data_IF_530990536258
#
_entry.id   IF_530990536258
#
_cell.length_a   1.000
_cell.length_b   1.000
_cell.length_c   1.000
_cell.angle_alpha   90.00
_cell.angle_beta   90.00
_cell.angle_gamma   90.00
#
_symmetry.space_group_name_H-M   'P 1'
#
loop_
_entity.id
_entity.type
_entity.pdbx_description
1 polymer ?
#
# COMPACT_ATOMS: atom_id res chain seq x y z
N UNK A 1 -31.55 -28.67 49.95
CA UNK A 1 -30.49 -27.64 50.72
C UNK A 1 -29.15 -27.93 50.05
N UNK A 2 -28.54 -27.14 48.55
CA UNK A 2 -27.61 -27.43 48.07
C UNK A 2 -26.83 -25.66 47.59
N UNK A 3 -26.44 -25.35 48.82
CA UNK A 3 -25.42 -24.21 48.83
C UNK A 3 -24.50 -24.21 47.63
N UNK A 4 -24.61 -23.54 46.37
CA UNK A 4 -23.67 -22.80 45.57
C UNK A 4 -22.85 -21.70 45.86
N UNK A 5 -21.72 -22.03 46.32
CA UNK A 5 -20.52 -20.44 46.92
C UNK A 5 -20.44 -20.01 45.72
N UNK A 6 -20.60 -18.67 45.58
CA UNK A 6 -20.06 -17.75 44.65
C UNK A 6 -18.60 -18.18 44.98
N UNK A 7 -18.03 -17.56 43.48
CA UNK A 7 -16.20 -17.97 43.21
C UNK A 7 -15.56 -16.09 43.99
N UNK A 8 -14.65 -16.76 44.92
CA UNK A 8 -14.03 -15.72 45.58
C UNK A 8 -12.65 -15.38 45.11
N UNK A 9 -12.74 -15.51 43.96
CA UNK A 9 -11.20 -14.97 43.44
C UNK A 9 -11.61 -13.78 41.98
N UNK A 10 -11.47 -12.28 42.27
CA UNK A 10 -10.89 -11.43 41.25
C UNK A 10 -10.84 -10.91 40.65
N UNK A 11 -11.90 -10.63 40.16
CA UNK A 11 -12.70 -9.58 39.30
C UNK A 11 -13.52 -8.41 39.95
N UNK A 12 -12.54 -7.44 39.73
CA UNK A 12 -13.12 -5.61 40.35
C UNK A 12 -14.46 -5.89 39.44
N UNK A 13 -15.70 -5.23 40.14
CA UNK A 13 -17.14 -5.25 39.51
C UNK A 13 -17.19 -4.01 38.31
N UNK A 14 -15.77 -3.59 38.18
CA UNK A 14 -15.42 -2.89 36.72
C UNK A 14 -15.33 -3.43 35.19
N UNK A 15 -15.74 -4.43 35.60
CA UNK A 15 -16.02 -5.56 34.47
C UNK A 15 -17.37 -5.08 33.39
N UNK A 16 -18.60 -4.97 34.03
CA UNK A 16 -19.46 -4.48 33.26
C UNK A 16 -19.66 -3.06 33.79
N UNK A 17 -19.54 -2.03 33.19
CA UNK A 17 -20.27 -0.84 33.78
C UNK A 17 -21.99 -1.11 33.61
N UNK A 18 -22.27 -0.57 34.62
CA UNK A 18 -23.86 -0.95 34.89
C UNK A 18 -24.49 0.95 34.25
N UNK A 19 -23.31 1.90 33.80
CA UNK A 19 -23.75 3.11 32.90
C UNK A 19 -25.11 3.13 31.85
N UNK A 20 -25.87 3.51 31.74
CA UNK A 20 -26.87 4.05 30.95
C UNK A 20 -25.75 4.89 30.07
N UNK A 21 -26.64 4.32 28.92
CA UNK A 21 -26.22 5.00 27.62
C UNK A 21 -26.36 6.48 27.62
N UNK A 22 -25.61 7.55 28.38
CA UNK A 22 -26.03 8.94 28.65
C UNK A 22 -24.95 9.36 26.93
N UNK A 23 -25.88 10.07 26.13
CA UNK A 23 -25.95 11.20 25.56
C UNK A 23 -25.45 12.37 25.52
N UNK A 24 -24.64 13.10 25.63
CA UNK A 24 -24.65 14.12 25.46
C UNK A 24 -24.74 15.52 24.39
N UNK A 25 -25.35 16.65 25.07
CA UNK A 25 -26.27 17.65 23.92
C UNK A 25 -25.64 17.44 23.12
N UNK A 26 -25.52 17.71 21.57
CA UNK A 26 -25.05 18.13 20.54
C UNK A 26 -26.02 19.71 19.84
N UNK A 27 -25.09 20.69 20.00
CA UNK A 27 -25.44 22.08 19.78
C UNK A 27 -25.77 22.13 17.93
N UNK A 28 -26.65 22.26 17.50
CA UNK A 28 -26.85 22.53 15.93
C UNK A 28 -26.14 23.51 15.55
N UNK A 29 -25.82 24.77 16.42
CA UNK A 29 -24.96 25.73 16.00
C UNK A 29 -23.55 25.43 16.05
N UNK A 30 -23.18 24.27 16.58
CA UNK A 30 -21.57 23.83 16.50
C UNK A 30 -21.00 23.32 14.83
N UNK A 31 -19.57 23.31 14.97
CA UNK A 31 -18.86 22.68 13.59
C UNK A 31 -19.44 21.13 14.22
N UNK A 32 -20.04 20.31 12.97
CA UNK A 32 -20.09 19.01 12.70
C UNK A 32 -19.57 18.45 12.34
N UNK A 33 -18.56 17.80 13.44
CA UNK A 33 -17.40 16.94 13.11
C UNK A 33 -18.01 15.31 12.96
N UNK A 34 -17.50 14.76 11.61
CA UNK A 34 -18.00 13.06 11.37
C UNK A 34 -16.21 12.33 11.81
N UNK A 35 -16.30 11.22 12.30
CA UNK A 35 -15.07 10.67 12.15
C UNK A 35 -15.14 9.33 10.87
N UNK A 36 -13.76 9.85 10.56
CA UNK A 36 -13.74 9.77 9.00
C UNK A 36 -13.20 7.88 9.23
N UNK A 37 -13.53 7.44 8.39
CA UNK A 37 -13.25 5.34 8.04
C UNK A 37 -12.20 5.58 7.71
N UNK A 38 -11.54 4.88 9.03
CA UNK A 38 -10.24 4.37 8.94
C UNK A 38 -9.88 3.00 9.30
N UNK A 39 -8.99 2.19 8.64
CA UNK A 39 -8.51 1.08 9.09
C UNK A 39 -6.81 1.50 9.48
N UNK A 40 -6.52 0.94 10.94
CA UNK A 40 -5.46 0.85 11.98
C UNK A 40 -5.01 2.38 11.39
N UNK A 41 -5.45 3.45 11.84
CA UNK A 41 -4.97 5.08 11.23
C UNK A 41 -5.33 5.12 9.65
N UNK A 42 -4.99 4.15 8.87
CA UNK A 42 -5.08 4.51 7.35
C UNK A 42 -6.84 5.24 6.92
N UNK A 43 -6.23 6.67 6.03
CA UNK A 43 -7.72 6.58 5.70
C UNK A 43 -7.51 7.00 4.20
N UNK A 44 -8.12 6.73 3.51
CA UNK A 44 -8.73 6.85 2.04
C UNK A 44 -7.85 7.91 1.61
N UNK A 45 -8.00 9.07 2.23
CA UNK A 45 -7.08 10.02 2.04
C UNK A 45 -5.74 10.05 1.77
N UNK A 46 -5.18 9.37 2.98
CA UNK A 46 -3.76 8.97 3.39
C UNK A 46 -3.29 8.32 2.19
N UNK A 47 -4.41 7.44 2.43
CA UNK A 47 -3.57 6.19 0.84
C UNK A 47 -3.89 6.57 -0.62
N UNK A 48 -4.55 7.41 -0.56
CA UNK A 48 -4.04 8.45 -2.31
C UNK A 48 -3.42 9.24 -2.07
N UNK A 49 -2.34 9.79 -0.66
CA UNK A 49 -1.82 11.14 -1.39
C UNK A 49 -0.27 9.93 -1.01
N UNK A 50 -0.25 8.67 -0.70
CA UNK A 50 1.13 8.01 -0.62
C UNK A 50 1.23 7.36 -1.51
N UNK A 51 -0.08 6.83 -2.51
CA UNK A 51 -0.47 6.16 -3.77
C UNK A 51 0.13 7.19 -4.84
N UNK A 52 0.23 7.96 -4.77
CA UNK A 52 0.91 9.15 -5.94
C UNK A 52 1.91 9.20 -5.66
N UNK A 53 2.55 9.37 -4.31
CA UNK A 53 3.82 9.56 -4.49
C UNK A 53 4.75 7.83 -5.09
N UNK A 54 4.20 7.52 -4.40
CA UNK A 54 4.82 6.57 -4.53
C UNK A 54 4.83 5.86 -5.92
N UNK A 55 3.96 5.95 -7.18
CA UNK A 55 3.27 6.00 -8.27
C UNK A 55 4.39 6.42 -9.24
N UNK A 56 4.70 7.76 -8.67
CA UNK A 56 6.13 8.85 -9.24
C UNK A 56 7.27 7.93 -8.64
N UNK A 57 7.91 7.64 -7.91
CA UNK A 57 8.80 6.73 -7.03
C UNK A 57 8.95 5.71 -8.08
N UNK A 58 7.72 4.70 -8.36
CA UNK A 58 7.64 3.43 -8.37
C UNK A 58 8.27 3.41 -10.35
N UNK A 59 7.17 4.62 -10.92
CA UNK A 59 7.70 5.09 -12.45
C UNK A 59 9.28 5.56 -12.46
N UNK A 60 9.92 6.00 -11.67
CA UNK A 60 11.02 6.77 -12.13
C UNK A 60 12.04 5.23 -11.61
N UNK A 61 11.79 4.69 -11.09
CA UNK A 61 12.90 3.23 -10.09
C UNK A 61 12.52 2.72 -11.76
N UNK A 62 11.24 2.12 -12.40
CA UNK A 62 11.13 0.89 -13.26
C UNK A 62 12.23 1.18 -14.66
N UNK A 63 11.72 3.07 -15.14
CA UNK A 63 12.24 3.53 -16.16
C UNK A 63 14.13 3.07 -15.78
N UNK A 64 14.10 3.72 -14.76
CA UNK A 64 16.11 3.30 -14.44
C UNK A 64 16.03 1.77 -14.58
N UNK A 65 15.21 1.19 -14.03
CA UNK A 65 15.68 -0.51 -14.05
C UNK A 65 15.91 -0.76 -15.43
N UNK A 66 14.96 -0.37 -16.35
CA UNK A 66 15.00 -0.81 -17.82
C UNK A 66 16.04 -0.46 -18.53
N UNK A 67 16.53 0.62 -17.82
CA UNK A 67 17.61 1.83 -19.24
C UNK A 67 19.07 0.89 -18.13
N UNK A 68 19.25 0.79 -17.20
CA UNK A 68 20.21 -0.26 -16.49
C UNK A 68 20.31 -1.35 -16.47
N UNK A 69 19.21 -2.64 -17.04
CA UNK A 69 19.68 -3.59 -17.57
C UNK A 69 19.69 -3.82 -19.03
N UNK A 70 19.68 -2.74 -19.90
CA UNK A 70 19.30 -2.89 -21.04
C UNK A 70 20.23 -3.77 -21.76
N UNK A 71 21.53 -3.88 -21.30
CA UNK A 71 22.61 -4.75 -21.93
C UNK A 71 22.15 -6.22 -21.70
N UNK A 72 21.22 -6.43 -20.11
CA UNK A 72 20.79 -8.31 -20.24
C UNK A 72 19.80 -8.27 -21.84
N UNK A 73 20.61 -9.70 -22.19
CA UNK A 73 19.81 -9.74 -23.37
C UNK A 73 18.26 -10.14 -23.65
N UNK A 74 18.05 -10.51 -22.18
CA UNK A 74 16.28 -10.58 -22.04
C UNK A 74 15.67 -9.85 -22.20
N UNK A 75 16.13 -8.41 -21.70
CA UNK A 75 15.43 -7.20 -21.15
C UNK A 75 15.46 -6.70 -23.30
N UNK A 76 16.73 -6.36 -22.98
CA UNK A 76 17.07 -5.95 -24.64
C UNK A 76 15.96 -6.45 -25.90
N UNK A 77 15.65 -7.70 -26.04
CA UNK A 77 15.34 -8.26 -27.05
C UNK A 77 13.74 -7.65 -26.90
N UNK A 78 13.18 -8.49 -25.39
CA UNK A 78 12.04 -8.36 -25.33
C UNK A 78 11.31 -7.39 -25.11
N UNK A 79 11.96 -6.12 -24.76
CA UNK A 79 11.28 -5.29 -23.99
C UNK A 79 12.02 -4.06 -24.71
N UNK A 80 13.28 -3.58 -25.02
CA UNK A 80 13.90 -2.31 -25.27
C UNK A 80 13.93 -2.16 -26.89
N UNK A 81 14.15 -3.52 -28.03
CA UNK A 81 13.82 -3.22 -29.15
C UNK A 81 12.67 -3.29 -29.67
N UNK A 82 11.26 -3.68 -28.71
CA UNK A 82 10.22 -3.13 -29.27
C UNK A 82 9.66 -1.36 -28.89
N UNK A 83 10.54 -0.95 -28.37
CA UNK A 83 10.31 0.37 -27.96
C UNK A 83 10.35 1.39 -29.09
N UNK A 84 9.24 2.05 -30.20
CA UNK A 84 9.00 2.85 -31.25
C UNK A 84 10.26 3.90 -31.61
N UNK A 85 10.83 4.13 -32.32
CA UNK A 85 12.07 4.91 -32.50
C UNK A 85 13.41 4.43 -31.97
N UNK A 86 13.21 3.86 -30.71
CA UNK A 86 14.54 3.57 -29.89
C UNK A 86 14.96 2.30 -30.80
N UNK A 87 14.18 1.46 -30.49
CA UNK A 87 14.60 0.05 -30.69
C UNK A 87 16.03 -0.60 -32.08
N UNK A 88 16.18 0.61 -32.81
CA UNK A 88 17.09 -0.02 -33.75
C UNK A 88 18.36 0.23 -33.21
N UNK A 89 18.43 1.42 -32.24
CA UNK A 89 19.80 1.78 -31.25
C UNK A 89 20.46 0.18 -30.46
N UNK A 90 19.51 -0.39 -29.94
CA UNK A 90 19.37 -1.41 -29.24
C UNK A 90 20.26 -3.01 -29.57
N UNK A 91 19.91 -2.75 -31.17
CA UNK A 91 20.48 -3.83 -32.23
C UNK A 91 22.03 -3.86 -31.86
N UNK A 92 22.22 -5.03 -31.53
CA UNK A 92 23.80 -5.54 -31.48
C UNK A 92 24.02 -6.56 -33.30
N UNK A 93 24.08 -5.81 -34.34
CA UNK A 93 24.58 -6.70 -35.65
C UNK A 93 25.67 -7.16 -35.37
N UNK A 94 26.30 -8.42 -35.48
CA UNK A 94 26.93 -9.00 -35.50
C UNK A 94 27.39 -9.69 -36.84
N UNK A 95 28.24 -9.10 -37.70
CA UNK A 95 28.23 -10.04 -39.17
C UNK A 95 28.70 -11.48 -38.80
N UNK A 96 27.72 -12.78 -39.83
CA UNK A 96 27.83 -14.17 -39.44
C UNK A 96 29.36 -14.54 -39.52
N UNK A 97 29.83 -13.66 -40.76
CA UNK A 97 31.46 -13.96 -40.43
C UNK A 97 32.55 -13.99 -39.56
N UNK A 98 32.16 -12.75 -38.57
CA UNK A 98 32.72 -13.03 -36.94
C UNK A 98 32.09 -13.83 -36.08
N UNK A 99 31.32 -14.57 -35.92
CA UNK A 99 30.36 -15.13 -35.40
C UNK A 99 31.23 -16.87 -35.45
N UNK A 100 32.15 -17.19 -34.48
CA UNK A 100 32.26 -18.86 -34.38
C UNK A 100 31.54 -19.52 -34.07
N UNK A 101 30.20 -19.17 -33.92
CA UNK A 101 28.95 -20.05 -33.55
C UNK A 101 27.89 -19.77 -33.86
#
# INVERSE_FOLDING_TARGET
MTSTSAPHHGKTPAAFSMRSDYKAYRSPFGPQYTVARNYHGITARSFMKTGVLLGGFGGVAGFFALFFFAEVPRVREDIMKKVPILGSYFNVEIPPEDNPF
#
